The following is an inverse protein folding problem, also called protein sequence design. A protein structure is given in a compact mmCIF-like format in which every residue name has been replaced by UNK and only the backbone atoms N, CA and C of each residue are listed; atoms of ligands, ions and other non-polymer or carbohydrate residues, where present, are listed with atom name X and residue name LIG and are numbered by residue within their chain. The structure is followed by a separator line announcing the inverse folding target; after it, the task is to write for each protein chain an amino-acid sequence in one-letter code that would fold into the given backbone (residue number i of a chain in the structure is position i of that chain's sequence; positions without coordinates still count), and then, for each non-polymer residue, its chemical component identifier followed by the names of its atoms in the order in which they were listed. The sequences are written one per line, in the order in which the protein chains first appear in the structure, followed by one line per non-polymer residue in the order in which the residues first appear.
data_IF_828810846582
#
_entry.id   IF_828810846582
#
_cell.length_a   1.000
_cell.length_b   1.000
_cell.length_c   1.000
_cell.angle_alpha   90.00
_cell.angle_beta   90.00
_cell.angle_gamma   90.00
#
_symmetry.space_group_name_H-M   'P 1'
#
loop_
_entity.id
_entity.type
_entity.pdbx_description
1 polymer ?
#
# COMPACT_ATOMS: atom_id res chain seq x y z
N UNK A 1 2.66 -8.47 35.86
CA UNK A 1 3.47 -7.92 35.27
C UNK A 1 2.85 -7.55 34.58
N UNK A 2 2.56 -8.68 34.77
CA UNK A 2 2.78 -7.61 34.47
C UNK A 2 3.24 -7.06 33.84
N UNK A 3 3.11 -7.32 34.29
CA UNK A 3 3.64 -6.68 33.30
C UNK A 3 3.63 -6.23 32.61
N UNK A 4 4.21 -6.56 33.02
CA UNK A 4 4.91 -6.16 32.01
C UNK A 4 5.35 -6.11 31.23
N UNK A 5 4.62 -6.61 31.10
CA UNK A 5 4.87 -6.80 30.44
C UNK A 5 4.94 -5.58 30.17
N UNK A 6 4.59 -5.59 30.27
CA UNK A 6 5.27 -4.08 29.86
C UNK A 6 5.93 -3.92 29.29
N UNK A 7 6.25 -4.51 29.48
CA UNK A 7 7.03 -3.91 28.56
C UNK A 7 7.29 -3.81 27.56
N UNK A 8 6.87 -4.72 27.41
CA UNK A 8 7.14 -4.44 26.28
C UNK A 8 6.89 -3.37 25.99
N UNK A 9 7.96 -3.52 25.68
CA UNK A 9 8.57 -2.01 25.21
C UNK A 9 8.07 -0.58 24.48
N UNK A 10 6.81 -0.15 25.10
CA UNK A 10 6.35 0.82 24.86
C UNK A 10 7.16 1.60 23.23
N UNK A 11 8.19 1.59 23.31
CA UNK A 11 9.17 2.22 21.97
C UNK A 11 9.02 1.65 21.06
N UNK A 12 9.57 0.27 20.74
CA UNK A 12 9.46 -0.82 19.86
C UNK A 12 8.08 -1.23 19.37
N UNK A 13 6.90 -0.73 20.47
CA UNK A 13 5.90 -0.66 19.94
C UNK A 13 5.07 0.40 19.06
N UNK A 14 5.44 1.77 19.67
CA UNK A 14 5.34 2.38 18.39
C UNK A 14 5.53 2.72 17.71
N UNK A 15 7.13 2.29 17.13
CA UNK A 15 7.20 2.05 15.38
C UNK A 15 6.20 1.32 14.76
N UNK A 16 5.79 0.33 15.50
CA UNK A 16 5.10 -0.95 14.61
C UNK A 16 3.71 -0.13 14.55
N UNK A 17 3.33 0.76 15.48
CA UNK A 17 1.95 1.75 15.76
C UNK A 17 1.85 2.26 14.62
N UNK A 18 3.15 3.08 14.26
CA UNK A 18 2.94 4.48 12.76
C UNK A 18 3.01 3.65 12.25
N UNK A 19 3.74 2.64 11.19
CA UNK A 19 2.93 1.81 10.39
C UNK A 19 1.48 1.21 10.10
N UNK A 20 1.48 0.60 11.08
CA UNK A 20 0.16 0.09 11.77
C UNK A 20 -0.85 1.51 11.22
N UNK A 21 -1.04 2.66 11.77
CA UNK A 21 -1.88 3.61 11.49
C UNK A 21 -2.00 3.73 10.46
N UNK A 22 -0.93 3.72 9.35
CA UNK A 22 -1.14 4.16 7.84
C UNK A 22 -1.99 3.27 7.12
N UNK A 23 -1.92 2.01 7.64
CA UNK A 23 -2.74 0.53 6.99
C UNK A 23 -4.31 0.90 7.83
N UNK A 24 -4.11 1.64 9.07
CA UNK A 24 -5.54 1.57 9.96
C UNK A 24 -6.48 2.97 8.93
N UNK A 25 -5.85 4.16 8.29
CA UNK A 25 -6.75 4.97 7.72
C UNK A 25 -6.89 4.65 6.49
N UNK A 26 -8.37 5.38 6.49
CA UNK A 26 -9.14 5.02 5.16
C UNK A 26 -8.36 6.40 3.97
N UNK A 27 -8.80 5.12 3.09
CA UNK A 27 -8.26 6.34 1.56
C UNK A 27 -9.38 6.97 1.71
N UNK A 28 -9.30 8.87 1.26
CA UNK A 28 -10.31 9.47 1.02
C UNK A 28 -10.00 9.94 -0.53
N UNK A 29 -10.96 9.70 -1.51
CA UNK A 29 -11.24 9.89 -2.42
C UNK A 29 -11.13 11.46 -3.02
N UNK A 30 -9.96 11.29 -4.00
CA UNK A 30 -8.95 12.81 -4.75
C UNK A 30 -10.05 13.03 -5.37
N UNK A 31 -10.61 14.69 -5.44
CA UNK A 31 -11.50 14.90 -6.33
C UNK A 31 -10.54 16.04 -7.25
N UNK A 32 -9.22 15.86 -7.27
CA UNK A 32 -8.65 16.79 -8.18
C UNK A 32 -8.25 18.19 -7.78
N UNK A 33 -8.77 18.46 -6.26
CA UNK A 33 -8.40 20.02 -5.67
C UNK A 33 -7.02 19.67 -4.66
N UNK A 34 -6.54 18.56 -4.46
CA UNK A 34 -5.01 18.56 -3.99
C UNK A 34 -4.02 18.19 -4.82
N UNK A 35 -2.82 18.69 -5.06
CA UNK A 35 -1.99 18.31 -5.36
C UNK A 35 -1.55 16.82 -5.18
N UNK A 36 -0.39 16.59 -6.25
CA UNK A 36 -0.01 15.65 -6.30
C UNK A 36 1.17 15.65 -5.07
N UNK A 37 1.90 13.90 -4.37
CA UNK A 37 2.98 14.56 -3.89
C UNK A 37 4.50 14.87 -4.49
N UNK A 38 5.40 15.76 -4.09
CA UNK A 38 6.45 15.79 -5.23
C UNK A 38 7.50 14.31 -4.47
N UNK A 39 8.55 14.30 -5.15
CA UNK A 39 9.43 13.68 -4.72
C UNK A 39 10.07 13.17 -3.18
N UNK A 40 10.22 14.22 -2.83
CA UNK A 40 10.53 14.38 -1.36
C UNK A 40 9.25 13.91 -0.02
N UNK A 41 8.27 14.20 -0.72
CA UNK A 41 6.97 13.79 -0.50
C UNK A 41 6.84 11.98 -0.27
N UNK A 42 6.95 11.73 -1.46
CA UNK A 42 6.70 10.21 -1.72
C UNK A 42 8.18 9.42 -1.20
N UNK A 43 9.41 10.06 -0.81
CA UNK A 43 10.07 9.20 -0.37
C UNK A 43 10.13 9.21 1.50
N UNK A 44 9.06 9.98 1.74
CA UNK A 44 8.88 10.03 2.93
C UNK A 44 7.61 8.92 3.12
N UNK A 45 7.17 9.14 2.53
CA UNK A 45 6.46 7.88 2.78
C UNK A 45 6.12 6.83 2.55
N UNK A 46 7.18 6.28 1.34
CA UNK A 46 7.81 5.37 1.20
C UNK A 46 8.74 4.55 2.32
N UNK A 47 8.76 5.22 3.67
CA UNK A 47 9.59 4.68 4.29
C UNK A 47 8.32 4.07 5.11
N UNK A 48 6.92 3.97 4.95
CA UNK A 48 5.87 3.60 5.88
C UNK A 48 5.58 2.60 4.87
N UNK A 49 6.13 1.81 4.00
CA UNK A 49 5.15 0.95 3.35
C UNK A 49 6.61 -0.26 3.06
N UNK A 50 6.64 -1.27 2.54
CA UNK A 50 7.44 -2.38 2.73
C UNK A 50 7.99 -3.07 1.36
N UNK A 51 8.83 -2.91 0.72
CA UNK A 51 9.19 -3.40 -0.67
C UNK A 51 8.17 -2.57 -2.28
N UNK A 52 7.59 -1.64 -1.58
CA UNK A 52 7.19 -0.61 -2.74
C UNK A 52 8.11 0.08 -3.56
N UNK A 53 8.22 0.53 -4.52
CA UNK A 53 8.87 1.19 -5.58
C UNK A 53 7.96 2.58 -6.26
N UNK A 54 8.53 3.48 -6.39
CA UNK A 54 8.25 4.45 -7.17
C UNK A 54 8.49 4.45 -8.41
N UNK A 55 7.74 4.70 -9.63
CA UNK A 55 8.04 4.77 -11.00
C UNK A 55 7.70 5.38 -11.90
N UNK A 56 8.18 6.05 -12.50
CA UNK A 56 7.23 7.08 -13.54
C UNK A 56 6.82 6.68 -14.78
N UNK A 57 5.26 7.25 -15.32
CA UNK A 57 4.53 6.90 -16.55
C UNK A 57 5.57 7.62 -17.63
N UNK A 58 4.84 7.37 -18.86
CA UNK A 58 5.47 8.33 -20.18
C UNK A 58 4.93 9.94 -19.68
N UNK A 59 4.53 10.21 -18.86
CA UNK A 59 4.07 11.65 -18.75
C UNK A 59 4.60 12.08 -17.65
N UNK A 60 5.41 11.78 -16.83
CA UNK A 60 6.57 12.07 -15.92
C UNK A 60 5.48 11.73 -14.35
N UNK A 61 4.05 10.98 -14.34
CA UNK A 61 3.38 10.83 -13.08
C UNK A 61 4.15 9.90 -12.68
N UNK A 62 3.81 9.67 -11.52
CA UNK A 62 4.68 9.02 -10.20
C UNK A 62 3.68 7.66 -9.85
N UNK A 63 3.91 6.39 -10.00
CA UNK A 63 2.76 5.78 -8.97
C UNK A 63 3.90 4.46 -8.34
N UNK A 64 2.88 4.16 -7.58
CA UNK A 64 3.56 2.60 -6.70
C UNK A 64 3.43 1.50 -7.71
N UNK A 65 4.39 0.55 -7.15
CA UNK A 65 4.43 -0.23 -7.91
C UNK A 65 4.72 -1.86 -7.08
N UNK A 66 4.68 -3.20 -6.97
CA UNK A 66 5.04 -4.29 -6.22
C UNK A 66 5.15 -5.51 -6.86
N UNK A 67 5.90 -6.57 -6.80
CA UNK A 67 5.32 -7.38 -7.50
C UNK A 67 5.52 -8.87 -6.10
N UNK A 68 4.76 -9.37 -5.87
CA UNK A 68 4.55 -10.70 -5.07
C UNK A 68 4.51 -11.76 -5.87
N UNK A 69 5.05 -12.79 -5.14
CA UNK A 69 5.31 -14.14 -5.31
C UNK A 69 4.64 -15.32 -4.36
N UNK A 70 4.33 -16.48 -5.40
CA UNK A 70 3.66 -17.81 -4.42
C UNK A 70 3.61 -18.54 -5.71
N UNK A 71 3.36 -19.59 -4.53
CA UNK A 71 3.91 -20.91 -5.19
C UNK A 71 2.81 -21.64 -6.01
N UNK A 72 2.06 -20.94 -6.60
CA UNK A 72 1.41 -21.28 -7.69
C UNK A 72 0.09 -20.38 -8.53
N UNK A 73 -0.94 -21.20 -9.33
CA UNK A 73 -1.74 -19.78 -9.98
C UNK A 73 -2.60 -19.51 -8.48
N UNK A 74 -3.77 -20.75 -7.90
CA UNK A 74 -4.55 -20.17 -6.89
C UNK A 74 -4.11 -19.70 -5.86
N UNK A 75 -2.79 -19.95 -5.13
CA UNK A 75 -2.64 -18.35 -4.78
C UNK A 75 -1.93 -17.21 -4.80
N UNK A 76 -1.81 -16.98 -5.83
CA UNK A 76 -2.12 -15.68 -6.71
C UNK A 76 -3.26 -15.13 -6.82
N UNK A 77 -4.27 -16.14 -7.26
CA UNK A 77 -5.61 -15.51 -7.14
C UNK A 77 -6.52 -15.25 -6.12
N UNK A 78 -6.05 -16.32 -5.34
CA UNK A 78 -6.84 -15.84 -3.59
C UNK A 78 -6.31 -14.41 -3.19
N UNK A 79 -4.91 -14.21 -3.36
CA UNK A 79 -4.08 -13.19 -2.83
C UNK A 79 -5.10 -11.64 -3.43
N UNK A 80 -5.16 -11.82 -4.93
CA UNK A 80 -5.34 -10.97 -5.78
C UNK A 80 -7.20 -10.75 -5.45
N UNK A 81 -7.62 -11.74 -4.99
CA UNK A 81 -8.96 -11.66 -4.41
C UNK A 81 -9.29 -10.68 -3.24
N UNK A 82 -8.34 -10.98 -2.43
CA UNK A 82 -8.38 -9.92 -0.85
C UNK A 82 -7.61 -8.45 -1.67
N UNK A 83 -6.89 -8.47 -2.33
CA UNK A 83 -6.71 -7.34 -3.08
C UNK A 83 -7.94 -6.46 -3.14
N UNK A 84 -8.64 -7.39 -4.38
CA UNK A 84 -9.67 -6.53 -4.81
C UNK A 84 -10.80 -6.04 -3.80
N UNK A 85 -10.99 -7.04 -2.88
CA UNK A 85 -12.00 -6.52 -1.85
C UNK A 85 -11.58 -5.13 -0.74
N UNK A 86 -10.20 -5.38 -0.58
CA UNK A 86 -10.04 -4.37 -0.05
C UNK A 86 -9.80 -2.97 -0.47
N UNK A 87 -9.64 -2.90 -2.36
CA UNK A 87 -9.74 -1.77 -3.45
C UNK A 87 -11.15 -1.21 -3.13
N UNK A 88 -12.16 -2.43 -3.29
CA UNK A 88 -13.49 -1.83 -3.40
C UNK A 88 -13.88 -1.06 -1.60
N UNK A 89 -13.54 -1.72 -0.79
CA UNK A 89 -13.78 -1.44 0.34
C UNK A 89 -13.67 0.04 0.72
N UNK A 90 -12.21 0.19 0.16
CA UNK A 90 -11.34 1.64 0.19
C UNK A 90 -11.73 2.67 -0.81
N UNK A 91 -12.57 2.03 -2.07
CA UNK A 91 -13.01 3.02 -3.06
C UNK A 91 -11.69 3.36 -3.45
N UNK A 92 -10.60 3.02 -3.57
CA UNK A 92 -9.52 3.45 -4.73
C UNK A 92 -9.08 1.73 -5.42
N UNK A 93 -8.88 2.31 -6.37
CA UNK A 93 -8.79 0.94 -7.48
C UNK A 93 -7.13 0.80 -7.93
N UNK A 94 -6.38 0.02 -7.66
CA UNK A 94 -4.97 -0.35 -8.76
C UNK A 94 -5.24 -0.97 -9.62
N UNK A 95 -4.17 -0.84 -10.53
CA UNK A 95 -4.26 -1.91 -11.88
C UNK A 95 -3.27 -3.15 -11.12
N UNK A 96 -3.90 -4.21 -11.97
CA UNK A 96 -3.29 -5.39 -11.06
C UNK A 96 -3.05 -6.41 -12.45
N UNK A 97 -2.01 -7.41 -12.13
CA UNK A 97 -1.83 -8.30 -13.17
C UNK A 97 -1.59 -9.66 -12.55
N UNK A 98 -1.85 -10.94 -13.01
CA UNK A 98 -1.14 -11.43 -12.13
C UNK A 98 -0.95 -12.62 -12.70
N UNK A 99 -0.50 -13.44 -12.62
CA UNK A 99 -0.80 -15.21 -13.19
C UNK A 99 0.30 -16.35 -12.32
N UNK A 100 0.88 -17.46 -12.98
CA UNK A 100 1.02 -18.56 -12.36
C UNK A 100 2.14 -17.98 -11.31
N UNK A 101 1.99 -18.22 -9.91
CA UNK A 101 3.51 -17.69 -8.74
C UNK A 101 3.73 -16.08 -9.04
N UNK A 102 2.88 -15.02 -9.21
CA UNK A 102 3.31 -14.05 -9.40
C UNK A 102 1.80 -12.87 -9.20
N UNK A 103 1.75 -11.62 -8.41
CA UNK A 103 0.56 -10.57 -8.57
C UNK A 103 1.58 -9.32 -8.47
N UNK A 104 0.99 -8.59 -9.74
CA UNK A 104 1.68 -7.22 -9.57
C UNK A 104 0.50 -5.99 -9.68
N UNK A 105 1.26 -5.54 -8.60
CA UNK A 105 -0.19 -4.40 -8.40
C UNK A 105 0.74 -2.78 -8.33
N UNK A 106 -0.24 -2.12 -9.19
CA UNK A 106 0.36 -0.65 -9.57
C UNK A 106 -0.81 0.57 -8.90
N UNK A 107 -0.54 1.09 -8.31
CA UNK A 107 -1.41 2.02 -7.42
C UNK A 107 -0.90 3.80 -8.32
N UNK A 108 -1.90 4.13 -8.53
CA UNK A 108 -1.63 6.05 -7.94
C UNK A 108 -3.16 6.65 -8.77
N UNK A 109 -3.43 7.67 -8.35
CA UNK A 109 -4.42 8.55 -8.13
C UNK A 109 -4.72 9.16 -9.32
N UNK A 110 -5.67 8.95 -10.19
CA UNK A 110 -6.06 9.56 -11.47
C UNK A 110 -6.01 10.78 -11.23
N UNK A 111 -7.17 11.56 -10.34
CA UNK A 111 -7.41 12.75 -10.33
C UNK A 111 -6.34 13.83 -10.19
N UNK A 112 -5.44 13.19 -10.05
CA UNK A 112 -4.39 14.47 -9.46
C UNK A 112 -2.97 14.07 -10.64
N UNK A 113 -3.03 12.58 -11.17
CA UNK A 113 -2.12 12.10 -12.18
C UNK A 113 -0.56 12.24 -11.35
N UNK A 114 -0.64 11.77 -9.79
CA UNK A 114 0.19 10.66 -9.20
C UNK A 114 -0.16 10.10 -7.77
N UNK A 115 0.49 10.51 -6.75
CA UNK A 115 0.59 10.05 -5.71
C UNK A 115 0.18 11.03 -4.28
N UNK A 116 -0.56 10.56 -3.62
CA UNK A 116 -1.21 11.18 -2.68
C UNK A 116 -1.32 9.94 -1.25
N UNK A 117 -1.12 9.95 -0.24
CA UNK A 117 -1.92 9.71 1.00
C UNK A 117 -2.44 8.42 1.05
N UNK A 118 -3.31 8.59 -0.09
CA UNK A 118 -4.50 7.20 0.02
C UNK A 118 -3.84 6.46 -0.52
N UNK A 119 -2.31 6.53 -1.66
CA UNK A 119 -2.21 5.63 -2.47
C UNK A 119 -0.95 4.65 -1.39
N UNK A 120 -0.73 5.76 -0.49
CA UNK A 120 0.49 5.05 0.58
C UNK A 120 -0.82 3.91 1.42
N UNK A 121 -1.73 4.69 2.23
CA UNK A 121 -2.85 4.11 3.08
C UNK A 121 -3.26 2.42 2.05
N UNK A 122 -3.49 2.62 0.66
CA UNK A 122 -4.15 1.52 0.16
C UNK A 122 -2.74 0.22 -0.21
N UNK A 123 -1.67 0.73 -0.62
CA UNK A 123 -0.25 0.07 0.03
C UNK A 123 0.02 -0.59 1.00
N UNK A 124 -0.17 -0.05 2.38
CA UNK A 124 -0.21 -0.37 3.25
C UNK A 124 -1.00 -1.82 3.93
N UNK A 125 -2.00 -1.76 3.41
CA UNK A 125 -3.16 -2.23 3.68
C UNK A 125 -2.98 -3.55 2.73
N UNK A 126 -2.63 -3.65 1.82
CA UNK A 126 -1.93 -4.40 0.71
C UNK A 126 -1.04 -5.16 1.60
N UNK A 127 -0.12 -4.55 1.71
CA UNK A 127 0.96 -5.31 2.88
C UNK A 127 0.50 -6.07 4.07
N UNK A 128 -0.39 -5.86 4.77
CA UNK A 128 -0.95 -6.48 5.48
C UNK A 128 -1.66 -8.14 5.52
N UNK A 129 -1.95 -7.96 4.01
CA UNK A 129 -2.50 -9.40 3.55
C UNK A 129 -1.45 -10.45 3.82
N UNK A 130 -1.87 -11.58 4.41
CA UNK A 130 -0.70 -13.07 4.74
C UNK A 130 -0.23 -13.64 3.24
N UNK A 131 0.30 -13.79 2.81
CA UNK A 131 1.35 -13.89 1.57
C UNK A 131 1.18 -15.42 1.90
N UNK A 132 -0.11 -16.18 1.29
CA UNK A 132 -0.12 -17.46 1.91
C UNK A 132 0.84 -18.51 1.17
#
# INVERSE_FOLDING_TARGET
ANKKVEGSTPFARSKENFMSDLSEKKCIPCEGGIPSFDINEIHKYLKKVDGWDVKQDESKNFYLIKEFKFENFINSQKFINKVGNIAETEGHHPDIWFGWGYAKIKIFTHAIKGLAESDFILAAKIDKIPNA
#
